data_IF_964453547607
#
_entry.id   IF_964453547607
#
_cell.length_a   1.000
_cell.length_b   1.000
_cell.length_c   1.000
_cell.angle_alpha   90.00
_cell.angle_beta   90.00
_cell.angle_gamma   90.00
#
_symmetry.space_group_name_H-M   'P 1'
#
loop_
_entity.id
_entity.type
_entity.pdbx_description
1 polymer ?
#
# COMPACT_ATOMS: atom_id res chain seq x y z
N UNK A 1 6.39 11.86 10.01
CA UNK A 1 4.61 11.29 9.49
C UNK A 1 5.52 9.54 9.76
N UNK A 2 4.42 9.04 10.10
CA UNK A 2 4.81 7.10 9.87
C UNK A 2 4.17 6.86 8.95
N UNK A 3 4.33 6.10 8.18
CA UNK A 3 3.94 5.48 6.73
C UNK A 3 3.09 3.90 7.64
N UNK A 4 1.79 4.12 7.63
CA UNK A 4 0.81 3.03 7.70
C UNK A 4 0.87 1.97 6.43
N UNK A 5 1.15 0.53 6.52
CA UNK A 5 0.71 -0.65 5.11
C UNK A 5 -0.14 -1.69 5.68
N UNK A 6 -1.51 -1.43 5.25
CA UNK A 6 -2.49 -2.96 5.47
C UNK A 6 -1.83 -4.19 4.77
N UNK A 7 -1.49 -4.94 5.56
CA UNK A 7 -0.91 -5.83 5.25
C UNK A 7 -1.67 -7.38 6.03
N UNK A 8 -3.08 -7.11 6.39
CA UNK A 8 -3.06 -8.30 7.25
C UNK A 8 -4.19 -9.11 5.82
N UNK A 9 -4.55 -8.96 5.28
CA UNK A 9 -5.51 -9.63 4.48
C UNK A 9 -4.98 -11.18 4.18
N UNK A 10 -6.03 -11.86 3.79
CA UNK A 10 -5.41 -13.34 3.12
C UNK A 10 -5.68 -13.72 1.64
N UNK A 11 -5.49 -12.45 1.04
CA UNK A 11 -5.31 -12.50 -0.88
C UNK A 11 -6.03 -13.42 -1.81
N UNK A 12 -7.17 -13.86 -1.18
CA UNK A 12 -7.56 -14.91 -1.91
C UNK A 12 -7.87 -14.77 -3.28
N UNK A 13 -8.25 -13.56 -3.69
CA UNK A 13 -7.89 -13.24 -5.31
C UNK A 13 -6.60 -13.61 -6.37
N UNK A 14 -5.65 -14.20 -5.15
CA UNK A 14 -4.56 -14.25 -5.84
C UNK A 14 -4.07 -15.83 -5.18
N UNK A 15 -4.67 -16.09 -5.14
CA UNK A 15 -4.62 -17.82 -4.30
C UNK A 15 -3.17 -18.71 -4.58
N UNK A 16 -2.73 -18.93 -6.14
CA UNK A 16 -1.13 -19.67 -6.48
C UNK A 16 -0.18 -19.22 -5.34
N UNK A 17 -0.17 -17.87 -5.43
CA UNK A 17 0.51 -16.89 -4.83
C UNK A 17 0.47 -17.38 -3.17
N UNK A 18 -0.82 -16.44 -2.46
CA UNK A 18 -1.10 -16.34 -1.45
C UNK A 18 -0.73 -17.50 -0.45
N UNK A 19 -1.59 -18.57 -1.22
CA UNK A 19 -1.43 -20.17 -0.81
C UNK A 19 0.06 -20.10 0.70
N UNK A 20 1.37 -19.80 -0.18
CA UNK A 20 2.28 -19.89 1.32
C UNK A 20 3.13 -18.37 1.64
N UNK A 21 2.97 -17.11 0.73
CA UNK A 21 2.90 -16.09 1.33
C UNK A 21 1.58 -15.11 1.43
N UNK A 22 2.06 -14.07 2.16
CA UNK A 22 0.93 -12.76 2.31
C UNK A 22 1.01 -12.10 1.23
N UNK A 23 -0.05 -11.76 0.69
CA UNK A 23 -0.19 -11.35 -0.37
C UNK A 23 1.06 -9.53 -0.38
N UNK A 24 1.45 -9.20 0.62
CA UNK A 24 2.43 -8.47 0.33
C UNK A 24 3.74 -8.21 0.15
N UNK A 25 4.07 -9.89 0.45
CA UNK A 25 5.11 -10.54 0.51
C UNK A 25 5.63 -11.41 -1.35
N UNK A 26 4.69 -11.25 -2.60
CA UNK A 26 4.51 -11.30 -3.23
C UNK A 26 5.79 -11.00 -4.07
N UNK A 27 6.60 -11.42 -4.79
CA UNK A 27 7.61 -10.45 -5.60
C UNK A 27 7.47 -9.53 -6.81
N UNK A 28 8.22 -8.68 -7.08
CA UNK A 28 8.20 -8.51 -8.37
C UNK A 28 10.06 -8.21 -8.78
N UNK A 29 10.34 -8.52 -9.69
CA UNK A 29 11.53 -8.51 -9.78
C UNK A 29 12.39 -8.78 -8.56
N UNK A 30 12.20 -10.02 -7.72
CA UNK A 30 13.23 -10.69 -6.81
C UNK A 30 12.46 -10.03 -5.51
N UNK A 31 11.87 -8.95 -5.16
CA UNK A 31 11.56 -8.35 -4.17
C UNK A 31 10.18 -7.77 -4.01
N UNK A 32 9.65 -8.21 -2.76
CA UNK A 32 8.20 -8.04 -1.80
C UNK A 32 7.25 -6.85 -2.57
N UNK A 33 6.39 -6.93 -3.37
CA UNK A 33 5.42 -5.80 -3.02
C UNK A 33 5.77 -4.72 -2.32
N UNK A 34 5.53 -5.14 -1.14
CA UNK A 34 5.48 -4.64 -0.17
C UNK A 34 7.10 -3.46 0.07
N UNK A 35 8.19 -4.11 -0.46
CA UNK A 35 9.43 -3.69 -0.87
C UNK A 35 9.23 -2.09 -1.43
N UNK A 36 8.84 -2.71 -2.60
CA UNK A 36 8.13 -1.20 -3.40
C UNK A 36 7.62 -0.31 -3.21
N UNK A 37 6.34 -0.69 -2.42
CA UNK A 37 5.99 0.39 -1.70
C UNK A 37 7.20 1.46 -0.75
N UNK A 38 7.30 0.64 0.15
CA UNK A 38 8.17 1.14 1.23
C UNK A 38 9.49 2.08 0.31
N UNK A 39 10.13 1.80 -0.80
CA UNK A 39 10.79 2.31 -1.50
C UNK A 39 10.21 3.12 -1.98
N UNK A 40 9.02 3.70 -2.52
CA UNK A 40 8.39 4.71 -3.21
C UNK A 40 8.42 5.64 -2.10
N UNK A 41 7.60 5.63 -0.25
CA UNK A 41 7.73 6.40 0.12
C UNK A 41 8.72 7.05 0.86
N UNK A 42 10.23 5.89 0.83
CA UNK A 42 11.69 6.43 0.92
C UNK A 42 12.19 7.51 0.15
N UNK A 43 11.88 7.46 -1.05
CA UNK A 43 12.21 8.39 -2.03
C UNK A 43 11.77 9.90 -1.48
N UNK A 44 10.74 10.33 -1.19
CA UNK A 44 9.96 11.63 -0.64
C UNK A 44 10.28 11.50 0.97
N UNK A 45 11.68 10.89 1.78
CA UNK A 45 12.06 11.14 3.00
C UNK A 45 11.36 10.15 4.11
N UNK A 46 10.04 9.45 4.10
CA UNK A 46 9.57 8.84 4.90
C UNK A 46 9.83 7.54 5.03
N UNK A 47 10.90 7.12 6.33
CA UNK A 47 11.28 6.05 6.43
C UNK A 47 11.38 5.40 8.03
N UNK A 48 9.86 5.56 8.01
CA UNK A 48 9.33 5.22 9.58
C UNK A 48 8.05 4.48 9.05
N UNK A 49 8.04 3.20 8.87
CA UNK A 49 6.87 1.99 8.66
C UNK A 49 6.22 1.38 10.11
N UNK A 50 5.02 1.80 9.73
CA UNK A 50 4.17 0.60 10.66
C UNK A 50 3.28 -0.65 9.81
N UNK A 51 3.54 -1.75 9.91
CA UNK A 51 2.70 -2.64 8.88
C UNK A 51 1.91 -3.39 9.78
N UNK A 52 0.39 -2.96 9.56
CA UNK A 52 -0.75 -3.37 10.14
C UNK A 52 -0.81 -5.63 9.70
N UNK A 53 0.11 -6.22 10.29
CA UNK A 53 0.57 -7.64 9.43
C UNK A 53 -1.06 -8.33 10.14
N UNK A 54 -1.28 -9.45 9.72
CA UNK A 54 -2.63 -10.56 10.25
C UNK A 54 -1.92 -12.33 9.78
N UNK A 55 -2.70 -12.11 7.86
CA UNK A 55 -2.47 -13.66 7.67
C UNK A 55 -0.99 -13.54 7.23
N UNK A 56 -0.59 -14.95 7.94
CA UNK A 56 1.09 -15.31 7.61
C UNK A 56 1.91 -14.30 7.93
N UNK A 57 1.90 -13.68 9.22
CA UNK A 57 2.70 -12.42 9.88
C UNK A 57 4.26 -12.84 10.31
N UNK A 58 4.16 -13.89 9.94
CA UNK A 58 5.44 -14.48 10.79
C UNK A 58 6.60 -14.19 8.95
N UNK A 59 5.49 -14.48 7.73
CA UNK A 59 6.94 -14.04 6.71
C UNK A 59 7.07 -12.67 6.60
N UNK A 60 6.16 -12.22 6.66
CA UNK A 60 6.71 -10.48 7.02
C UNK A 60 7.77 -10.31 7.69
N UNK A 61 7.60 -10.69 9.53
CA UNK A 61 8.61 -10.43 10.24
C UNK A 61 10.29 -11.35 10.51
N UNK A 62 10.17 -12.09 9.64
CA UNK A 62 11.24 -13.30 9.39
C UNK A 62 12.01 -12.28 8.14
N UNK A 63 11.58 -12.08 7.00
CA UNK A 63 12.15 -11.43 5.94
C UNK A 63 12.68 -9.94 6.29
N UNK A 64 12.09 -9.11 7.71
CA UNK A 64 12.42 -8.19 7.87
C UNK A 64 13.80 -8.34 8.92
N UNK A 65 13.52 -9.56 9.89
CA UNK A 65 14.79 -10.00 10.64
C UNK A 65 16.05 -10.51 9.92
N UNK A 66 15.53 -10.83 8.61
CA UNK A 66 17.03 -11.43 7.53
C UNK A 66 17.23 -10.24 6.77
N UNK A 67 16.66 -9.10 6.76
CA UNK A 67 16.91 -8.21 5.86
C UNK A 67 18.08 -7.87 5.22
N UNK A 68 19.20 -7.42 6.56
CA UNK A 68 20.39 -7.09 6.55
C UNK A 68 21.21 -8.05 5.73
N UNK A 69 21.20 -9.26 6.35
CA UNK A 69 21.47 -10.80 5.34
C UNK A 69 21.52 -10.52 4.04
N UNK A 70 20.45 -10.60 3.66
CA UNK A 70 20.42 -10.65 2.44
C UNK A 70 20.92 -9.47 1.25
N UNK A 71 21.46 -8.52 2.09
CA UNK A 71 21.43 -6.73 1.37
C UNK A 71 22.80 -7.12 1.70
N UNK A 72 23.24 -7.49 2.56
CA UNK A 72 25.01 -7.05 2.76
C UNK A 72 25.90 -8.67 2.17
N UNK A 73 27.47 -8.44 2.70
CA UNK A 73 28.39 -9.38 2.05
C UNK A 73 28.76 -9.39 3.33
N UNK A 74 28.89 -10.63 4.04
CA UNK A 74 28.84 -11.47 4.92
C UNK A 74 29.81 -12.28 5.20
N UNK A 75 31.03 -12.46 6.09
CA UNK A 75 31.79 -13.57 6.35
C UNK A 75 30.78 -14.52 7.74
N UNK A 76 30.67 -15.74 7.60
CA UNK A 76 30.51 -16.45 8.79
C UNK A 76 31.70 -17.27 8.50
N UNK A 77 32.39 -17.27 10.01
CA UNK A 77 33.64 -17.89 10.59
C UNK A 77 33.34 -18.50 11.84
N UNK A 78 33.56 -20.37 11.41
CA UNK A 78 32.97 -21.19 11.90
C UNK A 78 34.78 -21.87 12.13
N UNK A 79 35.95 -21.51 12.02
CA UNK A 79 37.06 -22.16 12.59
C UNK A 79 37.33 -22.32 13.83
N UNK A 80 37.10 -21.66 14.60
CA UNK A 80 37.80 -21.72 16.19
C UNK A 80 36.48 -22.39 17.06
N UNK A 81 35.05 -22.29 16.56
CA UNK A 81 34.19 -23.25 17.63
C UNK A 81 33.51 -21.68 18.08
N UNK A 82 33.71 -20.72 17.88
CA UNK A 82 33.41 -19.68 17.80
C UNK A 82 32.68 -19.07 16.35
N UNK A 83 30.97 -19.16 16.65
CA UNK A 83 30.11 -18.77 15.24
C UNK A 83 29.99 -17.41 15.64
N UNK A 84 31.19 -16.86 14.84
CA UNK A 84 31.29 -15.17 14.08
C UNK A 84 30.50 -15.18 13.28
N UNK A 85 29.98 -13.98 13.06
CA UNK A 85 29.18 -13.66 11.89
C UNK A 85 29.94 -11.55 11.82
N UNK A 86 30.91 -11.49 10.44
CA UNK A 86 31.00 -10.39 10.57
C UNK A 86 30.23 -9.65 8.96
N UNK A 87 29.32 -8.72 9.29
CA UNK A 87 29.10 -8.03 7.74
C UNK A 87 30.04 -6.83 7.32
N UNK A 88 30.39 -6.76 6.20
CA UNK A 88 31.45 -6.09 5.44
C UNK A 88 30.49 -4.71 5.18
N UNK A 89 29.24 -4.92 3.87
CA UNK A 89 29.07 -3.71 2.86
C UNK A 89 27.31 -3.59 3.67
N UNK A 90 26.97 -2.44 4.01
CA UNK A 90 25.45 -2.77 4.46
C UNK A 90 24.69 -1.88 3.51
N UNK A 91 23.98 -2.46 2.24
CA UNK A 91 23.17 -2.24 1.67
C UNK A 91 21.45 -2.11 1.89
N UNK A 92 21.15 -2.25 3.00
CA UNK A 92 20.52 -2.38 3.95
C UNK A 92 19.52 -0.73 3.98
N UNK A 93 18.43 -0.32 3.68
CA UNK A 93 17.61 0.62 3.60
C UNK A 93 17.68 1.17 5.39
N UNK A 94 17.65 2.52 4.98
CA UNK A 94 17.76 2.98 6.32
C UNK A 94 16.41 3.33 7.23
N UNK A 95 15.56 2.43 6.81
CA UNK A 95 14.06 2.38 7.30
C UNK A 95 14.02 1.53 9.11
N UNK A 96 13.07 2.00 9.59
CA UNK A 96 12.65 1.76 10.69
C UNK A 96 11.12 1.22 10.52
N UNK A 97 11.07 -0.07 10.89
CA UNK A 97 10.16 -0.86 10.53
C UNK A 97 9.29 -1.64 12.00
N UNK A 98 7.80 -1.28 12.34
CA UNK A 98 7.37 -1.98 13.48
C UNK A 98 6.05 -3.22 12.78
N UNK A 99 6.10 -4.17 12.46
CA UNK A 99 5.48 -5.28 12.30
C UNK A 99 4.18 -5.42 13.26
N UNK A 100 2.88 -4.96 13.36
CA UNK A 100 2.32 -5.33 14.40
C UNK A 100 1.53 -6.63 13.62
N UNK A 101 1.13 -6.87 14.93
CA UNK A 101 0.02 -8.31 14.96
C UNK A 101 -1.39 -7.54 15.43
N UNK A 102 -1.98 -7.31 14.01
CA UNK A 102 -3.44 -6.56 14.79
C UNK A 102 -4.36 -7.79 14.21
N UNK A 103 -4.29 -9.12 14.19
CA UNK A 103 -4.91 -9.81 14.39
C UNK A 103 -5.06 -10.33 13.06
N UNK A 104 -6.01 -12.06 13.28
CA UNK A 104 -6.07 -12.87 11.59
C UNK A 104 -7.74 -12.31 11.24
N UNK A 105 -8.28 -12.10 11.74
CA UNK A 105 -9.64 -12.00 11.94
C UNK A 105 -10.26 -10.47 11.37
N UNK A 106 -9.52 -9.47 11.67
CA UNK A 106 -9.85 -7.99 11.77
C UNK A 106 -10.15 -7.64 10.77
N UNK A 107 -10.86 -6.47 10.43
CA UNK A 107 -10.69 -5.98 9.77
C UNK A 107 -10.12 -4.34 9.40
N UNK A 108 -10.31 -4.16 8.01
CA UNK A 108 -9.33 -2.87 7.42
C UNK A 108 -9.28 -1.80 8.64
N UNK A 109 -10.35 -1.40 8.85
CA UNK A 109 -10.74 -0.11 10.32
C UNK A 109 -10.35 -0.85 11.82
N UNK A 110 -10.30 -1.95 11.78
CA UNK A 110 -10.08 -2.71 13.08
C UNK A 110 -8.28 -2.74 13.45
N UNK A 111 -7.41 -2.73 12.17
CA UNK A 111 -6.15 -2.77 11.92
C UNK A 111 -5.60 -1.73 12.26
N UNK A 112 -6.29 -0.69 11.50
CA UNK A 112 -5.88 0.69 11.78
C UNK A 112 -6.04 0.99 13.31
N UNK A 113 -6.78 0.95 13.83
CA UNK A 113 -7.34 1.42 15.61
C UNK A 113 -6.28 0.69 16.15
N UNK A 114 -5.75 -0.66 15.96
CA UNK A 114 -4.93 -1.68 16.79
C UNK A 114 -3.62 -0.79 16.40
N UNK A 115 -3.37 -0.15 15.75
CA UNK A 115 -1.42 0.51 15.54
C UNK A 115 -1.58 2.22 16.04
N UNK A 116 -3.06 2.56 17.10
CA UNK A 116 -3.34 3.76 17.55
C UNK A 116 -1.87 4.10 18.17
N UNK A 117 -1.48 3.23 19.24
CA UNK A 117 0.14 3.74 20.18
C UNK A 117 1.09 3.81 19.78
N UNK A 118 0.98 3.01 18.54
CA UNK A 118 2.80 3.60 17.37
C UNK A 118 2.84 4.51 16.61
N UNK A 119 1.64 4.96 16.61
CA UNK A 119 1.14 6.67 15.61
C UNK A 119 1.50 7.36 16.58
N UNK A 120 0.73 7.63 17.70
CA UNK A 120 0.67 8.66 18.77
C UNK A 120 -0.33 9.96 18.02
N UNK A 121 -0.31 11.18 18.50
CA UNK A 121 -0.86 12.36 18.24
C UNK A 121 -0.41 13.00 16.57
N UNK A 122 0.09 12.29 16.06
CA UNK A 122 0.91 12.73 14.82
C UNK A 122 -0.03 12.15 13.82
N UNK A 123 -0.04 13.58 12.54
CA UNK A 123 -0.77 12.90 10.97
C UNK A 123 0.40 11.89 10.81
N UNK A 124 -0.71 10.70 10.07
CA UNK A 124 0.35 9.81 9.31
C UNK A 124 0.04 9.56 7.78
N UNK A 125 0.47 8.96 7.13
CA UNK A 125 0.16 8.13 5.76
C UNK A 125 -0.11 6.60 5.97
N UNK A 126 -0.77 6.32 5.22
CA UNK A 126 -1.79 5.25 5.28
C UNK A 126 -2.02 4.76 3.44
N UNK A 127 -1.68 3.33 3.38
CA UNK A 127 -1.69 2.41 2.38
C UNK A 127 -2.26 1.29 2.19
N UNK A 128 -2.28 1.10 1.32
CA UNK A 128 -2.92 -0.31 0.98
C UNK A 128 -1.50 -1.80 0.27
N UNK A 129 -1.46 -2.51 1.21
CA UNK A 129 0.19 -3.43 0.74
C UNK A 129 0.39 -4.01 -0.40
N UNK A 130 -0.86 -3.97 -1.18
CA UNK A 130 -1.01 -4.56 -2.79
C UNK A 130 -0.82 -3.90 -3.83
N UNK A 131 -0.43 -2.67 -3.99
CA UNK A 131 -0.77 -1.64 -5.15
C UNK A 131 0.58 -0.87 -5.39
N UNK A 132 1.67 -0.49 -6.13
CA UNK A 132 1.74 0.56 -6.66
C UNK A 132 1.91 1.32 -7.35
N UNK A 133 2.69 2.88 -7.10
CA UNK A 133 2.28 3.70 -7.77
C UNK A 133 3.55 5.16 -7.87
N UNK A 134 3.18 5.80 -8.52
CA UNK A 134 4.14 7.56 -9.04
C UNK A 134 3.37 8.23 -8.53
N UNK A 135 2.52 8.15 -7.25
CA UNK A 135 2.10 9.24 -6.47
C UNK A 135 3.53 9.86 -5.93
N UNK A 136 3.08 11.20 -6.07
CA UNK A 136 4.22 12.03 -5.53
C UNK A 136 3.89 12.55 -4.10
N UNK A 137 4.10 11.93 -3.33
CA UNK A 137 4.13 12.02 -1.96
C UNK A 137 4.23 13.13 -1.05
N UNK A 138 5.11 14.06 -1.65
CA UNK A 138 5.59 15.12 -1.58
C UNK A 138 4.65 16.39 -1.41
N UNK A 139 3.60 16.32 -2.68
CA UNK A 139 2.77 17.24 -3.29
C UNK A 139 1.15 16.91 -2.57
N UNK A 140 1.16 15.54 -2.29
CA UNK A 140 0.14 14.91 -1.72
C UNK A 140 0.10 15.55 0.15
N UNK A 141 1.19 15.24 0.86
CA UNK A 141 1.02 15.92 2.13
C UNK A 141 0.89 17.23 1.96
N UNK A 142 1.75 17.65 1.40
CA UNK A 142 1.42 19.42 1.06
C UNK A 142 0.10 19.71 0.76
N UNK A 143 -0.55 19.14 0.35
CA UNK A 143 -2.43 19.17 -0.65
C UNK A 143 -2.89 18.99 0.87
N UNK A 144 -3.02 18.07 1.76
CA UNK A 144 -3.36 17.62 2.93
C UNK A 144 -3.23 19.10 4.01
N UNK A 145 -2.10 19.37 3.89
CA UNK A 145 -1.58 20.24 4.73
C UNK A 145 -2.54 21.91 4.67
N UNK A 146 -2.81 21.99 3.49
CA UNK A 146 -3.11 23.14 3.34
C UNK A 146 -4.61 23.27 3.02
N UNK A 147 -5.66 22.10 2.74
CA UNK A 147 -7.33 21.99 3.62
C UNK A 147 -7.27 21.84 4.98
N UNK A 148 -6.22 21.67 5.51
CA UNK A 148 -6.48 21.52 7.32
C UNK A 148 -7.95 20.62 7.35
N UNK A 149 -8.04 19.57 6.76
CA UNK A 149 -9.16 18.46 6.75
C UNK A 149 -8.79 17.43 7.87
N UNK A 150 -9.36 16.20 7.88
CA UNK A 150 -9.06 15.04 9.02
C UNK A 150 -8.61 14.17 7.74
N UNK A 151 -8.78 13.69 6.22
CA UNK A 151 -8.50 13.18 5.56
C UNK A 151 -7.95 13.78 3.84
N UNK A 152 -7.00 13.03 3.51
CA UNK A 152 -6.92 13.14 2.37
C UNK A 152 -6.83 12.06 1.52
N UNK A 153 -7.26 11.82 0.57
CA UNK A 153 -7.49 10.45 -0.21
C UNK A 153 -7.25 10.47 -1.73
N UNK A 154 -6.22 9.70 -2.26
CA UNK A 154 -6.02 9.50 -3.57
C UNK A 154 -6.62 9.16 -4.36
N UNK A 155 -7.21 9.46 -5.50
CA UNK A 155 -7.98 8.91 -6.50
C UNK A 155 -7.36 8.99 -7.16
N UNK A 156 -7.71 7.86 -8.30
CA UNK A 156 -7.47 7.86 -9.84
C UNK A 156 -8.37 7.33 -10.69
N UNK A 157 -8.47 7.94 -11.84
CA UNK A 157 -9.82 7.57 -12.96
C UNK A 157 -8.85 5.95 -13.20
N UNK A 158 -9.70 4.81 -13.47
CA UNK A 158 -9.24 3.75 -13.91
C UNK A 158 -9.58 3.53 -15.25
N UNK A 159 -10.72 4.42 -16.03
CA UNK A 159 -11.00 4.25 -17.26
C UNK A 159 -11.92 3.70 -17.72
N UNK A 160 -12.90 3.52 -18.36
CA UNK A 160 -13.71 2.19 -18.88
C UNK A 160 -12.99 1.52 -20.23
N UNK A 161 -12.50 0.17 -19.62
CA UNK A 161 -12.36 -0.42 -20.80
C UNK A 161 -13.32 -0.57 -22.31
N UNK A 162 -14.69 -0.13 -21.83
CA UNK A 162 -15.75 -0.84 -22.85
C UNK A 162 -16.36 0.68 -23.30
N UNK A 163 -16.81 0.52 -24.43
CA UNK A 163 -18.09 1.45 -24.49
C UNK A 163 -19.17 2.10 -23.65
N UNK A 164 -20.03 3.25 -23.30
CA UNK A 164 -21.03 3.30 -22.72
C UNK A 164 -22.14 3.06 -23.74
N UNK A 165 -23.38 2.45 -23.00
CA UNK A 165 -24.72 2.34 -23.89
C UNK A 165 -25.75 3.07 -22.24
N UNK A 166 -26.21 3.53 -23.23
CA UNK A 166 -27.38 4.42 -22.50
C UNK A 166 -28.91 3.44 -23.07
N UNK A 167 -29.33 3.07 -22.05
CA UNK A 167 -30.56 2.50 -22.58
C UNK A 167 -31.87 2.99 -21.85
N UNK A 168 -32.15 3.49 -22.94
CA UNK A 168 -34.00 3.78 -22.75
C UNK A 168 -35.38 3.03 -22.05
N UNK A 169 -36.75 3.42 -22.69
CA UNK A 169 -37.98 2.38 -22.02
C UNK A 169 -37.70 1.36 -23.14
N UNK A 170 -37.84 0.11 -22.60
CA UNK A 170 -38.07 -0.70 -23.53
C UNK A 170 -37.07 -1.60 -23.77
N UNK A 171 -35.51 -1.27 -23.75
CA UNK A 171 -34.59 -1.60 -23.78
C UNK A 171 -34.05 -1.02 -25.33
N UNK A 172 -34.72 0.31 -25.73
CA UNK A 172 -34.07 0.71 -26.64
C UNK A 172 -32.71 1.19 -26.98
N UNK A 173 -31.68 0.89 -26.80
CA UNK A 173 -30.35 1.77 -27.01
C UNK A 173 -30.41 3.28 -27.20
N UNK A 174 -30.23 4.44 -27.06
CA UNK A 174 -30.95 5.72 -27.01
C UNK A 174 -29.28 6.44 -27.39
N UNK A 175 -28.17 6.13 -26.90
CA UNK A 175 -27.19 6.58 -27.29
C UNK A 175 -26.11 5.57 -27.03
N UNK A 176 -24.79 5.14 -27.76
CA UNK A 176 -24.10 4.27 -27.70
C UNK A 176 -22.61 5.47 -28.03
N UNK A 177 -21.70 5.20 -27.09
CA UNK A 177 -20.70 5.90 -27.14
C UNK A 177 -19.33 5.00 -26.94
N UNK A 178 -18.18 5.27 -27.80
CA UNK A 178 -17.11 4.68 -27.40
C UNK A 178 -16.45 5.29 -25.89
N UNK A 179 -15.42 4.73 -25.17
CA UNK A 179 -14.94 5.18 -24.26
C UNK A 179 -13.76 6.19 -24.34
N UNK A 180 -14.07 7.20 -23.33
CA UNK A 180 -13.42 8.41 -23.24
C UNK A 180 -12.23 8.48 -22.05
N UNK A 181 -11.51 9.03 -22.02
CA UNK A 181 -10.29 9.21 -20.88
C UNK A 181 -11.40 9.79 -19.77
N UNK A 182 -12.37 10.61 -19.82
CA UNK A 182 -13.52 11.28 -19.19
C UNK A 182 -14.32 9.73 -18.47
N UNK A 183 -14.57 8.91 -18.92
CA UNK A 183 -15.40 8.08 -18.64
C UNK A 183 -15.27 7.06 -17.40
N UNK A 184 -14.19 7.24 -16.50
CA UNK A 184 -13.81 6.43 -15.41
C UNK A 184 -14.63 6.80 -14.34
N UNK A 185 -15.25 6.22 -13.64
CA UNK A 185 -15.24 6.24 -11.94
C UNK A 185 -13.69 6.40 -11.89
N UNK A 186 -13.62 7.55 -10.47
CA UNK A 186 -12.59 7.91 -9.77
C UNK A 186 -12.79 6.50 -8.60
N UNK A 187 -11.33 6.11 -8.47
CA UNK A 187 -11.27 5.46 -7.46
C UNK A 187 -10.24 5.15 -6.71
N UNK A 188 -10.32 5.14 -5.33
CA UNK A 188 -9.60 4.74 -3.99
C UNK A 188 -8.67 4.35 -4.76
N UNK A 189 -7.16 4.84 -4.60
CA UNK A 189 -5.80 4.17 -4.55
C UNK A 189 -5.06 3.77 -3.76
N UNK A 190 -5.77 4.11 -2.23
CA UNK A 190 -4.57 4.11 -1.48
C UNK A 190 -4.16 5.47 -1.41
N UNK A 191 -2.55 5.48 -1.10
CA UNK A 191 -2.11 6.51 -0.62
C UNK A 191 -2.86 7.80 0.13
N UNK A 192 -3.49 7.78 1.41
CA UNK A 192 -3.72 8.40 2.37
C UNK A 192 -3.23 9.48 2.89
N UNK A 193 -3.62 10.66 3.28
CA UNK A 193 -2.94 11.16 4.57
C UNK A 193 -4.16 11.62 5.68
N UNK A 194 -3.65 11.37 6.44
CA UNK A 194 -4.85 11.42 7.97
C UNK A 194 -4.37 11.83 9.23
N UNK A 195 -5.21 13.12 9.93
CA UNK A 195 -4.99 13.33 11.21
C UNK A 195 -5.22 12.44 11.97
N UNK A 196 -4.53 12.39 13.65
CA UNK A 196 -5.15 11.17 14.51
C UNK A 196 -6.55 11.19 14.58
N UNK A 197 -7.00 12.19 14.76
CA UNK A 197 -8.93 12.35 14.56
C UNK A 197 -9.81 11.20 14.25
N UNK A 198 -9.17 10.59 13.41
CA UNK A 198 -9.23 9.37 12.32
C UNK A 198 -9.33 8.48 13.09
N UNK A 199 -8.99 7.74 14.52
CA UNK A 199 -8.55 6.97 15.47
C UNK A 199 -10.32 6.63 16.06
N UNK A 200 -10.24 7.97 15.90
CA UNK A 200 -11.97 8.49 16.82
C UNK A 200 -13.15 7.90 15.95
N UNK A 201 -13.18 7.69 15.02
CA UNK A 201 -14.36 7.33 14.15
C UNK A 201 -14.22 5.62 13.92
N UNK A 202 -13.15 5.00 14.19
CA UNK A 202 -12.97 3.36 14.13
C UNK A 202 -13.75 3.02 15.47
N UNK A 203 -14.88 2.12 15.68
CA UNK A 203 -15.56 1.40 16.66
C UNK A 203 -14.64 0.11 16.77
N UNK A 204 -14.00 -0.80 16.22
CA UNK A 204 -13.26 -1.90 17.20
C UNK A 204 -12.67 -2.62 15.85
N UNK A 205 -12.93 -4.27 16.40
CA UNK A 205 -12.21 -4.81 15.05
C UNK A 205 -12.44 -5.35 13.65
N UNK A 206 -13.67 -5.11 13.96
CA UNK A 206 -14.93 -5.80 12.94
C UNK A 206 -14.88 -4.32 11.93
N UNK A 207 -14.80 -3.48 12.17
CA UNK A 207 -15.12 -1.73 11.30
C UNK A 207 -14.11 -2.37 9.97
N UNK A 208 -14.71 -2.14 9.02
CA UNK A 208 -14.46 -1.69 7.70
C UNK A 208 -13.82 -0.29 7.13
N UNK A 209 -13.08 -0.49 7.40
CA UNK A 209 -12.31 1.27 7.14
C UNK A 209 -13.12 1.73 6.02
N UNK A 210 -13.47 1.36 4.99
CA UNK A 210 -14.15 2.24 3.46
C UNK A 210 -15.80 1.87 3.92
N UNK A 211 -16.01 1.44 4.64
CA UNK A 211 -17.44 1.67 4.97
C UNK A 211 -18.37 2.16 6.27
N UNK A 212 -17.11 2.48 7.15
CA UNK A 212 -17.05 2.63 8.70
C UNK A 212 -16.42 4.56 8.62
N UNK A 213 -15.70 4.73 8.73
CA UNK A 213 -14.26 5.93 9.15
C UNK A 213 -14.63 6.99 7.69
N UNK A 214 -14.17 6.07 6.60
CA UNK A 214 -14.03 6.91 5.41
C UNK A 214 -15.79 7.53 5.35
N UNK A 215 -16.68 6.60 5.48
CA UNK A 215 -18.14 7.39 5.19
C UNK A 215 -18.11 8.26 5.80
N UNK A 216 -18.05 8.27 7.31
CA UNK A 216 -18.03 9.55 8.22
C UNK A 216 -17.53 10.49 8.31
N UNK A 217 -15.97 10.44 7.13
CA UNK A 217 -15.70 11.86 7.34
C UNK A 217 -15.93 12.19 6.07
N UNK A 218 -16.64 11.50 5.12
CA UNK A 218 -17.19 12.09 3.65
C UNK A 218 -18.86 12.86 4.24
N UNK A 219 -19.46 12.22 5.45
CA UNK A 219 -20.83 13.03 5.90
C UNK A 219 -20.28 13.95 7.06
N UNK A 220 -19.19 14.11 7.34
CA UNK A 220 -18.19 15.16 8.16
C UNK A 220 -18.03 16.33 7.68
N UNK A 221 -17.99 16.25 6.25
CA UNK A 221 -16.79 16.86 5.07
C UNK A 221 -15.47 16.46 5.49
N UNK A 222 -14.84 16.02 6.11
CA UNK A 222 -13.37 16.43 6.51
C UNK A 222 -12.42 15.05 5.46
N UNK A 223 -13.30 14.37 4.66
CA UNK A 223 -12.16 13.86 3.50
C UNK A 223 -11.87 14.41 2.48
N UNK A 224 -10.87 14.88 1.84
CA UNK A 224 -10.48 15.62 0.64
C UNK A 224 -9.85 14.59 -0.01
N UNK A 225 -10.28 14.56 -1.68
CA UNK A 225 -9.77 13.69 -2.78
C UNK A 225 -8.69 14.29 -3.63
N UNK A 226 -7.71 13.57 -3.29
CA UNK A 226 -6.49 14.40 -4.68
C UNK A 226 -6.51 13.33 -5.63
N UNK A 227 -6.10 14.05 -6.86
CA UNK A 227 -6.29 13.26 -8.52
C UNK A 227 -5.17 13.23 -8.69
N UNK A 228 -5.05 11.56 -8.85
CA UNK A 228 -3.57 10.91 -9.23
C UNK A 228 -3.48 10.92 -10.73
N UNK A 229 -2.78 11.47 -11.70
CA UNK A 229 -3.15 11.07 -13.17
C UNK A 229 -1.47 10.19 -13.68
N UNK A 230 -0.87 10.13 -12.65
CA UNK A 230 0.50 9.20 -12.95
C UNK A 230 -0.47 7.50 -12.95
N UNK A 231 1.03 6.81 -13.19
CA UNK A 231 0.76 5.64 -12.96
C UNK A 231 0.42 4.82 -11.58
N UNK A 232 -0.50 4.20 -11.57
CA UNK A 232 -1.17 2.94 -10.48
C UNK A 232 -1.43 1.74 -10.90
N UNK A 233 -0.88 0.85 -10.10
CA UNK A 233 -1.42 -0.72 -10.43
C UNK A 233 -1.93 -1.85 -9.28
N UNK A 234 -2.83 -2.11 -8.88
CA UNK A 234 -2.86 -3.22 -8.04
C UNK A 234 -2.43 -4.44 -8.71
N UNK A 235 -1.76 -5.79 -7.21
CA UNK A 235 -1.99 -6.88 -7.58
C UNK A 235 -2.68 -8.27 -7.15
N UNK A 236 -3.80 -7.83 -7.79
CA UNK A 236 -5.19 -8.61 -7.21
C UNK A 236 -5.22 -9.67 -7.89
N UNK A 237 -4.36 -10.19 -8.92
CA UNK A 237 -5.04 -11.06 -10.09
C UNK A 237 -3.05 -11.75 -10.16
N UNK A 238 -2.78 -12.57 -10.38
CA UNK A 238 -2.12 -13.23 -11.22
C UNK A 238 -1.41 -12.60 -12.83
N UNK A 239 -2.65 -12.26 -13.60
CA UNK A 239 -2.12 -11.64 -14.50
C UNK A 239 -1.50 -10.26 -14.29
N UNK A 240 -2.00 -9.27 -12.76
CA UNK A 240 -1.87 -7.84 -12.63
C UNK A 240 -0.02 -8.02 -12.34
N UNK A 241 -0.04 -9.04 -11.62
CA UNK A 241 1.60 -9.58 -11.17
C UNK A 241 2.26 -9.46 -12.19
N UNK A 242 1.76 -10.79 -13.58
CA UNK A 242 2.86 -10.80 -14.53
C UNK A 242 2.80 -9.44 -15.35
N UNK A 243 1.81 -8.39 -14.77
CA UNK A 243 2.43 -7.08 -15.88
C UNK A 243 3.09 -6.25 -15.29
N UNK A 244 3.05 -6.97 -14.14
CA UNK A 244 4.37 -5.60 -12.75
C UNK A 244 5.25 -6.12 -13.01
N UNK A 245 5.60 -7.25 -13.13
CA UNK A 245 7.13 -8.47 -13.52
C UNK A 245 7.65 -7.85 -14.62
N UNK A 246 6.85 -7.34 -15.56
CA UNK A 246 7.43 -7.39 -17.30
C UNK A 246 7.91 -5.88 -17.60
N UNK A 247 7.16 -5.03 -16.82
CA UNK A 247 7.13 -3.25 -16.70
C UNK A 247 8.92 -2.95 -15.86
N UNK A 248 9.07 -4.25 -14.63
CA UNK A 248 10.13 -4.08 -14.11
C UNK A 248 11.31 -5.00 -14.80
N UNK A 249 11.52 -6.20 -15.46
CA UNK A 249 12.14 -6.55 -16.29
C UNK A 249 12.72 -5.40 -17.57
N UNK A 250 11.89 -4.58 -18.07
CA UNK A 250 11.70 -3.84 -19.57
C UNK A 250 12.70 -3.07 -18.67
N UNK A 251 12.62 -2.78 -17.28
CA UNK A 251 13.52 -1.28 -16.80
C UNK A 251 12.80 -0.18 -16.90
N UNK A 252 10.83 -0.16 -17.25
CA UNK A 252 10.38 0.71 -17.26
C UNK A 252 9.18 0.41 -16.52
N UNK A 253 9.63 0.18 -15.05
CA UNK A 253 8.69 0.48 -13.87
C UNK A 253 8.29 1.63 -13.54
N UNK A 254 7.15 2.49 -13.72
CA UNK A 254 6.90 3.64 -13.28
C UNK A 254 6.68 4.22 -12.08
N UNK A 255 6.55 3.07 -11.01
CA UNK A 255 6.90 3.39 -9.87
C UNK A 255 7.75 3.39 -9.11
N UNK A 256 9.27 3.17 -9.87
CA UNK A 256 10.49 3.26 -9.36
C UNK A 256 11.05 4.55 -9.75
N UNK A 257 10.78 5.46 -8.44
CA UNK A 257 10.63 7.01 -8.52
C UNK A 257 11.83 7.57 -7.48
N UNK A 258 12.27 6.50 -7.22
CA UNK A 258 13.98 6.15 -6.31
C UNK A 258 14.98 6.18 -7.21
N UNK A 259 16.62 6.47 -6.76
CA UNK A 259 17.74 6.21 -7.95
C UNK A 259 18.18 5.14 -6.78
N UNK A 260 19.04 4.23 -7.63
CA UNK A 260 20.11 2.88 -7.12
C UNK A 260 20.97 3.31 -6.20
#
# INVERSE_FOLDING_TARGET
MKVVILAGGFGTRISEESAFKPKPMIEIGGMPILWHIMKTYAAYGYNEFVICAGYKQHVIKEWFADYFLHTSDITFDYTNGSNEMIVHNKHAEPWKVTVVDTGLNTQTGGRVKRIREYIGNEPFLLTYGDAVGNVNIKELVEFHKAHGKIGTMSMYNFGQNKGVVEVGANGVIDAFREKSDMDGDLINIGFMVFQPELFDLIEGDSTVFEKGPLTKLVEQKELVGYIHKGFWQCMDTLREKQKLEQLWEAGNAPWKVWEE
#
